data_IF_136026668586
#
_entry.id   IF_136026668586
#
_cell.length_a   1.000
_cell.length_b   1.000
_cell.length_c   1.000
_cell.angle_alpha   90.00
_cell.angle_beta   90.00
_cell.angle_gamma   90.00
#
_symmetry.space_group_name_H-M   'P 1'
#
loop_
_entity.id
_entity.type
_entity.pdbx_description
1 polymer ?
#
# COMPACT_ATOMS: atom_id res chain seq x y z
N UNK A 1 62.16 -23.55 12.45
CA UNK A 1 60.59 -23.72 12.58
C UNK A 1 60.07 -22.79 13.60
N UNK A 2 60.70 -21.41 13.52
CA UNK A 2 59.77 -20.65 14.85
C UNK A 2 59.53 -19.30 14.04
N UNK A 3 59.79 -19.42 13.02
CA UNK A 3 59.28 -18.02 12.21
C UNK A 3 57.86 -18.10 12.00
N UNK A 4 57.31 -19.02 11.14
CA UNK A 4 56.02 -19.35 10.97
C UNK A 4 54.37 -18.55 12.19
N UNK A 5 54.73 -19.03 13.38
CA UNK A 5 53.55 -18.50 14.59
C UNK A 5 53.85 -16.91 14.70
N UNK A 6 54.51 -16.49 14.43
CA UNK A 6 54.83 -14.53 14.97
C UNK A 6 53.72 -14.42 13.79
N UNK A 7 54.45 -14.68 12.31
CA UNK A 7 53.55 -14.51 11.05
C UNK A 7 51.78 -14.48 11.04
N UNK A 8 51.60 -15.49 11.59
CA UNK A 8 50.23 -15.96 11.89
C UNK A 8 48.98 -15.02 13.01
N UNK A 9 50.44 -14.89 13.86
CA UNK A 9 49.24 -14.19 14.84
C UNK A 9 49.26 -12.54 14.89
N UNK A 10 49.99 -12.06 14.20
CA UNK A 10 49.70 -10.95 13.57
C UNK A 10 48.74 -10.72 12.49
N UNK A 11 49.14 -11.34 11.83
CA UNK A 11 47.75 -11.70 10.33
C UNK A 11 46.44 -11.60 10.83
N UNK A 12 46.38 -12.88 11.51
CA UNK A 12 45.39 -12.87 12.69
C UNK A 12 44.69 -11.56 13.32
N UNK A 13 45.44 -10.65 13.84
CA UNK A 13 44.65 -9.71 14.83
C UNK A 13 44.29 -8.66 13.42
N UNK A 14 44.92 -8.77 12.83
CA UNK A 14 44.59 -7.26 11.03
C UNK A 14 43.39 -8.01 11.15
N UNK A 15 43.60 -9.06 10.79
CA UNK A 15 41.87 -9.39 9.93
C UNK A 15 40.70 -9.67 11.26
N UNK A 16 41.45 -9.66 12.33
CA UNK A 16 40.24 -9.40 13.29
C UNK A 16 40.18 -8.18 13.27
N UNK A 17 41.21 -6.83 13.25
CA UNK A 17 40.38 -5.33 13.68
C UNK A 17 39.90 -4.57 12.15
N UNK A 18 40.36 -5.46 10.88
CA UNK A 18 40.11 -5.36 9.81
C UNK A 18 38.37 -5.40 9.90
N UNK A 19 37.57 -7.06 10.25
CA UNK A 19 36.52 -7.29 10.42
C UNK A 19 36.23 -6.21 11.46
N UNK A 20 36.21 -6.05 13.06
CA UNK A 20 35.65 -5.05 13.17
C UNK A 20 35.27 -3.91 13.47
N UNK A 21 36.42 -3.39 11.96
CA UNK A 21 36.13 -1.95 11.84
C UNK A 21 35.24 -1.73 10.60
N UNK A 22 35.00 -2.94 9.81
CA UNK A 22 34.09 -3.30 8.52
C UNK A 22 32.53 -3.69 9.34
N UNK A 23 32.40 -4.63 10.04
CA UNK A 23 31.46 -4.86 11.37
C UNK A 23 30.65 -3.33 11.62
N UNK A 24 31.63 -2.38 12.42
CA UNK A 24 30.70 -1.38 12.77
C UNK A 24 30.51 -0.76 11.59
N UNK A 25 31.51 -0.61 10.39
CA UNK A 25 30.68 0.26 9.18
C UNK A 25 29.51 0.06 8.63
N UNK A 26 29.66 -1.43 8.75
CA UNK A 26 28.29 -2.37 8.35
C UNK A 26 26.99 -2.41 9.05
N UNK A 27 27.23 -1.78 10.44
CA UNK A 27 26.56 -1.80 11.47
C UNK A 27 25.53 -0.63 11.30
N UNK A 28 26.64 0.70 11.18
CA UNK A 28 25.97 2.02 11.24
C UNK A 28 25.07 2.07 9.46
N UNK A 29 25.69 1.22 8.69
CA UNK A 29 24.94 1.14 7.48
C UNK A 29 23.60 0.86 7.15
N UNK A 30 23.63 -0.67 8.01
CA UNK A 30 22.49 -1.30 8.48
C UNK A 30 21.88 -0.50 9.15
N UNK A 31 21.81 0.18 10.10
CA UNK A 31 21.15 1.15 10.75
C UNK A 31 20.24 2.03 10.39
N UNK A 32 21.14 2.81 9.49
CA UNK A 32 20.53 4.05 8.10
C UNK A 32 19.74 3.01 7.31
N UNK A 33 20.18 1.88 6.84
CA UNK A 33 19.55 1.19 5.94
C UNK A 33 17.83 0.44 6.16
N UNK A 34 18.26 0.23 7.56
CA UNK A 34 16.67 -0.26 8.66
C UNK A 34 16.20 0.58 8.38
N UNK A 35 16.97 2.07 8.65
CA UNK A 35 15.47 3.17 8.90
C UNK A 35 14.56 4.06 8.10
N UNK A 36 15.72 3.53 6.56
CA UNK A 36 15.24 3.90 5.87
C UNK A 36 14.35 2.94 4.80
N UNK A 37 14.48 1.49 5.26
CA UNK A 37 13.66 0.52 4.70
C UNK A 37 12.53 0.23 6.01
N UNK A 38 12.51 0.93 7.03
CA UNK A 38 11.47 0.80 7.64
C UNK A 38 10.73 2.25 7.29
N UNK A 39 11.12 3.58 7.16
CA UNK A 39 10.91 4.62 6.75
C UNK A 39 9.61 4.53 4.96
N UNK A 40 10.34 3.75 4.01
CA UNK A 40 10.18 3.68 2.80
C UNK A 40 9.06 2.43 3.05
N UNK A 41 8.98 1.60 4.32
CA UNK A 41 8.12 0.38 4.29
C UNK A 41 7.01 0.83 4.92
N UNK A 42 7.44 1.11 5.56
CA UNK A 42 6.13 2.15 6.71
C UNK A 42 5.47 2.92 6.13
N UNK A 43 6.10 4.13 5.60
CA UNK A 43 4.93 4.91 4.79
C UNK A 43 4.24 4.38 3.75
N UNK A 44 4.79 3.10 2.88
CA UNK A 44 3.59 2.73 1.95
C UNK A 44 2.96 1.75 2.67
N UNK A 45 3.71 0.68 3.39
CA UNK A 45 2.22 -0.18 4.53
C UNK A 45 1.46 0.87 5.65
N UNK A 46 1.92 1.87 5.79
CA UNK A 46 1.35 3.03 6.81
C UNK A 46 0.07 3.86 5.68
N UNK A 47 0.45 4.08 4.48
CA UNK A 47 0.13 4.24 3.76
C UNK A 47 -1.24 3.47 3.42
N UNK A 48 -0.93 2.46 3.06
CA UNK A 48 -1.86 1.11 2.65
C UNK A 48 -2.81 0.86 3.97
N UNK A 49 -2.00 0.83 4.84
CA UNK A 49 -2.57 -0.23 6.39
C UNK A 49 -3.80 1.24 7.15
N UNK A 50 -3.00 2.56 6.86
CA UNK A 50 -3.97 3.73 7.01
C UNK A 50 -5.12 3.80 5.95
N UNK A 51 -4.61 3.81 4.99
CA UNK A 51 -6.04 3.96 3.63
C UNK A 51 -6.76 2.59 3.99
N UNK A 52 -6.86 1.49 4.65
CA UNK A 52 -7.52 0.08 4.79
C UNK A 52 -8.59 0.82 6.43
N UNK A 53 -7.58 1.06 7.61
CA UNK A 53 -8.28 1.83 8.42
C UNK A 53 -9.30 2.67 8.29
N UNK A 54 -9.35 3.63 7.64
CA UNK A 54 -9.95 4.93 7.04
C UNK A 54 -10.95 4.68 5.98
N UNK A 55 -10.49 3.58 5.09
CA UNK A 55 -11.98 2.78 4.29
C UNK A 55 -12.60 1.80 5.04
N UNK A 56 -12.16 1.09 5.89
CA UNK A 56 -13.35 0.50 7.02
C UNK A 56 -13.95 1.76 7.66
N UNK A 57 -13.35 2.31 8.53
CA UNK A 57 -14.21 3.34 9.00
C UNK A 57 -15.32 4.24 8.32
N UNK A 58 -14.99 4.42 7.15
CA UNK A 58 -15.63 4.95 5.53
C UNK A 58 -17.15 4.10 5.39
N UNK A 59 -16.54 2.36 5.32
CA UNK A 59 -17.31 1.82 4.92
C UNK A 59 -18.52 0.98 5.84
N UNK A 60 -17.76 1.28 7.13
CA UNK A 60 -18.89 1.04 8.85
C UNK A 60 -20.01 2.19 8.67
N UNK A 61 -19.12 3.52 8.64
CA UNK A 61 -20.48 4.85 8.39
C UNK A 61 -21.42 4.74 7.44
N UNK A 62 -21.27 4.28 6.21
CA UNK A 62 -21.77 4.21 4.70
C UNK A 62 -22.65 3.13 4.79
N UNK A 63 -22.17 1.87 5.44
CA UNK A 63 -23.47 0.88 5.84
C UNK A 63 -24.68 1.47 6.61
N UNK A 64 -24.45 1.95 8.01
CA UNK A 64 -25.11 2.87 8.98
C UNK A 64 -26.30 3.51 8.01
N UNK A 65 -25.44 4.46 7.17
CA UNK A 65 -25.96 5.16 6.64
C UNK A 65 -27.02 5.16 5.89
N UNK A 66 -26.55 3.59 5.23
CA UNK A 66 -27.76 2.87 4.11
C UNK A 66 -29.03 2.23 5.06
N UNK A 67 -28.71 1.56 5.80
CA UNK A 67 -29.57 1.32 7.14
C UNK A 67 -30.46 2.17 7.50
N UNK A 68 -30.03 3.39 7.97
CA UNK A 68 -31.18 4.62 8.00
C UNK A 68 -31.84 5.11 7.35
N UNK A 69 -31.03 5.12 5.96
CA UNK A 69 -32.07 5.80 4.44
C UNK A 69 -33.29 4.66 4.40
N UNK A 70 -32.89 3.55 4.87
CA UNK A 70 -33.75 2.06 4.34
C UNK A 70 -35.00 2.68 5.93
N UNK A 71 -34.62 2.07 6.72
CA UNK A 71 -35.53 2.68 7.86
C UNK A 71 -36.24 4.04 7.50
N UNK A 72 -35.75 5.17 7.08
CA UNK A 72 -36.54 6.51 6.98
C UNK A 72 -37.09 6.38 6.25
N UNK A 73 -37.11 5.54 5.01
CA UNK A 73 -38.24 5.28 3.83
C UNK A 73 -39.09 4.38 3.84
N UNK A 74 -38.67 3.24 4.88
CA UNK A 74 -39.84 2.23 5.16
C UNK A 74 -40.81 2.76 6.33
N UNK A 75 -40.28 3.80 7.26
CA UNK A 75 -41.45 4.38 8.00
C UNK A 75 -42.49 5.60 6.70
N UNK A 76 -41.65 6.07 5.86
CA UNK A 76 -42.59 6.84 4.97
C UNK A 76 -43.71 6.22 4.33
N UNK A 77 -43.24 5.17 4.00
CA UNK A 77 -44.16 3.70 3.10
C UNK A 77 -44.68 3.17 4.62
N UNK A 78 -45.13 3.39 6.00
CA UNK A 78 -45.56 2.76 6.74
C UNK A 78 -45.29 1.57 6.99
N UNK A 79 -44.20 0.65 6.17
CA UNK A 79 -44.01 -0.76 6.05
C UNK A 79 -42.84 -0.76 5.85
N UNK A 80 -41.89 -1.38 6.65
CA UNK A 80 -40.73 -1.91 6.98
C UNK A 80 -39.84 -2.34 5.78
N UNK A 81 -40.94 -3.67 5.39
CA UNK A 81 -40.73 -4.55 4.01
C UNK A 81 -40.84 -3.54 2.98
N UNK A 82 -41.27 -2.28 2.58
CA UNK A 82 -41.58 -1.80 1.20
C UNK A 82 -40.09 -0.87 1.46
N UNK A 83 -39.96 -0.16 2.47
CA UNK A 83 -38.52 0.58 2.54
C UNK A 83 -37.00 -0.14 1.87
N UNK A 84 -37.20 -1.65 2.56
CA UNK A 84 -36.27 -2.06 2.50
C UNK A 84 -35.93 -2.69 0.76
N UNK A 85 -37.34 -2.67 0.38
CA UNK A 85 -37.40 -3.27 -1.02
C UNK A 85 -36.97 -2.60 -1.83
N UNK A 86 -37.50 -1.10 -1.63
CA UNK A 86 -37.51 0.24 -2.50
C UNK A 86 -35.53 0.42 -2.38
N UNK A 87 -34.92 0.45 -1.05
CA UNK A 87 -33.27 0.33 -1.09
C UNK A 87 -32.71 -0.49 -1.35
N UNK A 88 -33.20 -1.87 -1.81
CA UNK A 88 -32.16 -3.25 -2.29
C UNK A 88 -32.17 -2.57 -3.85
N UNK A 89 -33.19 -2.32 -4.62
CA UNK A 89 -33.70 -2.11 -5.51
C UNK A 89 -32.98 -0.65 -6.21
N UNK A 90 -32.76 0.44 -5.70
CA UNK A 90 -31.78 1.47 -5.21
C UNK A 90 -30.66 0.89 -5.69
N UNK A 91 -29.93 0.47 -4.34
CA UNK A 91 -28.46 -0.15 -4.37
C UNK A 91 -28.42 -1.37 -5.33
N UNK A 92 -28.81 -2.37 -6.21
CA UNK A 92 -28.69 -2.68 -7.44
C UNK A 92 -28.89 -2.05 -8.09
N UNK A 93 -29.59 -0.52 -8.77
CA UNK A 93 -29.55 -0.13 -9.38
C UNK A 93 -28.02 0.78 -9.77
N UNK A 94 -27.45 1.44 -8.47
CA UNK A 94 -26.60 1.54 -8.31
C UNK A 94 -25.36 0.83 -8.49
N UNK A 95 -25.19 -0.63 -8.56
CA UNK A 95 -24.30 -1.30 -8.26
C UNK A 95 -24.27 -1.67 -9.94
N UNK A 96 -25.50 -1.85 -10.55
CA UNK A 96 -25.28 -1.86 -12.45
C UNK A 96 -24.85 -0.64 -12.59
N UNK A 97 -25.01 0.92 -12.50
CA UNK A 97 -24.29 2.03 -12.98
C UNK A 97 -22.79 1.54 -12.63
N UNK A 98 -22.31 1.33 -11.50
CA UNK A 98 -20.61 1.08 -11.31
C UNK A 98 -20.17 0.06 -12.14
N UNK A 99 -20.67 -0.86 -12.33
CA UNK A 99 -20.78 -2.53 -13.38
C UNK A 99 -20.21 -1.84 -14.75
N UNK A 100 -21.00 -0.82 -15.09
CA UNK A 100 -21.22 -0.24 -16.66
C UNK A 100 -20.34 1.04 -16.77
N UNK A 101 -19.69 1.55 -15.45
CA UNK A 101 -18.30 2.51 -15.57
C UNK A 101 -17.17 1.97 -15.48
N UNK A 102 -17.06 0.75 -14.88
CA UNK A 102 -15.83 -0.52 -14.75
C UNK A 102 -15.77 -0.23 -16.00
N UNK A 103 -15.90 -0.28 -17.27
CA UNK A 103 -15.66 -0.67 -18.81
C UNK A 103 -14.96 0.69 -19.20
N UNK A 104 -15.37 1.94 -18.64
CA UNK A 104 -14.92 2.90 -18.58
C UNK A 104 -13.65 3.17 -17.70
N UNK A 105 -13.84 3.01 -16.74
CA UNK A 105 -12.52 3.04 -16.16
C UNK A 105 -11.27 2.17 -16.49
N UNK A 106 -11.97 0.74 -16.60
CA UNK A 106 -10.38 -0.10 -17.48
C UNK A 106 -9.96 0.84 -18.52
N UNK A 107 -10.71 1.47 -19.56
CA UNK A 107 -10.07 2.17 -20.76
C UNK A 107 -9.35 3.21 -20.26
N UNK A 108 -9.59 4.03 -19.40
CA UNK A 108 -8.85 4.93 -18.73
C UNK A 108 -7.74 5.05 -17.82
N UNK A 109 -8.04 3.74 -17.43
CA UNK A 109 -6.50 3.16 -16.99
C UNK A 109 -5.64 2.60 -17.68
N UNK A 110 -5.48 2.04 -18.95
CA UNK A 110 -5.18 1.47 -19.48
C UNK A 110 -4.71 3.06 -20.66
N UNK A 111 -5.08 3.49 -21.18
CA UNK A 111 -4.45 4.66 -21.99
C UNK A 111 -3.99 6.05 -20.65
N UNK A 112 -4.02 6.14 -19.84
CA UNK A 112 -3.13 6.63 -19.19
C UNK A 112 -1.59 5.52 -18.78
N UNK A 113 -1.62 4.49 -18.65
CA UNK A 113 -0.46 3.84 -18.16
C UNK A 113 0.37 3.79 -19.56
N UNK A 114 -0.16 3.82 -21.03
CA UNK A 114 0.41 3.78 -22.76
C UNK A 114 1.10 5.12 -22.61
N UNK A 115 0.23 6.22 -22.20
CA UNK A 115 0.64 7.53 -22.30
C UNK A 115 1.76 7.87 -21.37
N UNK A 116 2.12 7.24 -20.14
CA UNK A 116 3.02 7.21 -19.30
C UNK A 116 4.33 6.94 -19.60
N UNK A 117 3.84 5.72 -19.94
CA UNK A 117 5.27 5.37 -20.61
C UNK A 117 5.90 5.71 -22.40
N UNK A 118 4.98 5.98 -23.14
CA UNK A 118 5.56 7.14 -24.10
C UNK A 118 6.08 8.26 -24.31
N UNK A 119 5.63 8.59 -22.93
CA UNK A 119 6.17 10.43 -22.45
C UNK A 119 7.79 10.13 -21.83
N UNK A 120 8.05 8.63 -21.54
CA UNK A 120 9.47 8.26 -21.43
C UNK A 120 10.40 7.90 -22.40
N UNK A 121 9.67 7.13 -23.59
CA UNK A 121 10.35 6.78 -24.85
C UNK A 121 10.94 8.35 -25.39
N UNK A 122 10.02 9.33 -24.98
CA UNK A 122 10.48 11.28 -26.08
C UNK A 122 10.85 11.84 -25.71
N UNK A 123 11.97 11.57 -24.18
CA UNK A 123 12.97 11.92 -23.56
C UNK A 123 14.72 11.44 -23.94
N UNK A 124 14.47 10.63 -24.30
CA UNK A 124 15.85 9.85 -24.56
C UNK A 124 16.00 9.97 -25.97
N UNK A 125 15.18 10.66 -27.20
CA UNK A 125 15.79 11.32 -28.19
C UNK A 125 16.07 12.54 -28.52
N UNK A 126 16.03 13.51 -27.19
CA UNK A 126 16.40 15.07 -27.81
C UNK A 126 17.89 15.10 -26.72
#
# INVERSE_FOLDING_TARGET
MLNDQKTDKSLNTLVEEIKLELLSYINKRIRLFKLDAFEKLSLSASAVGYGLIVLSIIAVLMFFLLIGLAFFIGELLSSLAAGFGIMALFSLFVLLIVFLLRRKIKESILNSTINFFRGMEDDDEK
#
